data_IF_138281462909
#
_entry.id   IF_138281462909
#
_cell.length_a   1.000
_cell.length_b   1.000
_cell.length_c   1.000
_cell.angle_alpha   90.00
_cell.angle_beta   90.00
_cell.angle_gamma   90.00
#
_symmetry.space_group_name_H-M   'P 1'
#
loop_
_entity.id
_entity.type
_entity.pdbx_description
1 polymer ?
#
# COMPACT_ATOMS: atom_id res chain seq x y z
N UNK A 1 -16.87 -5.62 -15.71
CA UNK A 1 -15.83 -4.55 -15.86
C UNK A 1 -14.89 -3.97 -14.64
N UNK A 2 -15.55 -3.62 -13.29
CA UNK A 2 -14.76 -2.93 -12.43
C UNK A 2 -13.50 -4.69 -12.28
N UNK A 3 -13.95 -5.81 -11.98
CA UNK A 3 -13.15 -6.40 -11.44
C UNK A 3 -12.14 -7.37 -12.49
N UNK A 4 -12.42 -6.75 -13.96
CA UNK A 4 -11.06 -6.82 -15.02
C UNK A 4 -10.21 -5.88 -14.50
N UNK A 5 -10.02 -5.02 -13.87
CA UNK A 5 -9.09 -4.04 -13.65
C UNK A 5 -8.20 -4.87 -12.58
N UNK A 6 -8.57 -5.95 -11.80
CA UNK A 6 -8.16 -6.58 -10.68
C UNK A 6 -7.88 -7.86 -11.73
N UNK A 7 -7.99 -7.99 -12.96
CA UNK A 7 -7.53 -9.17 -13.19
C UNK A 7 -5.73 -9.28 -13.55
N UNK A 8 -4.81 -8.30 -13.78
CA UNK A 8 -3.85 -8.23 -13.56
C UNK A 8 -3.27 -8.90 -12.22
N UNK A 9 -3.60 -7.91 -11.16
CA UNK A 9 -3.41 -8.56 -9.76
C UNK A 9 -3.79 -9.92 -9.06
N UNK A 10 -4.52 -10.34 -9.51
CA UNK A 10 -5.29 -11.54 -9.48
C UNK A 10 -4.29 -13.29 -9.81
N UNK A 11 -3.26 -12.41 -10.70
CA UNK A 11 -2.56 -14.03 -10.82
C UNK A 11 -1.19 -13.57 -9.94
N UNK A 12 -1.06 -12.81 -8.95
CA UNK A 12 0.09 -12.78 -8.81
C UNK A 12 -0.49 -12.59 -6.52
N UNK A 13 -2.08 -12.78 -6.62
CA UNK A 13 -2.89 -13.01 -5.34
C UNK A 13 -2.39 -14.62 -4.43
N UNK A 14 -1.60 -15.01 -3.75
CA UNK A 14 -1.42 -15.96 -2.84
C UNK A 14 -2.90 -16.23 -2.37
N UNK A 15 -3.79 -17.36 -3.18
CA UNK A 15 -4.97 -17.25 -2.30
C UNK A 15 -5.06 -18.35 -0.94
N UNK A 16 -3.54 -19.18 -1.04
CA UNK A 16 -3.31 -20.18 0.19
C UNK A 16 -3.18 -18.93 1.64
N UNK A 17 -2.45 -17.92 1.21
CA UNK A 17 -2.22 -17.45 2.69
C UNK A 17 -2.88 -15.63 2.76
N UNK A 18 -3.98 -15.61 1.79
CA UNK A 18 -4.45 -14.56 1.56
C UNK A 18 -3.48 -13.34 1.72
N UNK A 19 -2.58 -13.28 1.02
CA UNK A 19 -1.73 -12.16 1.00
C UNK A 19 -1.20 -12.19 -0.51
N UNK A 20 -0.13 -11.02 -0.86
CA UNK A 20 0.52 -10.30 -2.37
C UNK A 20 1.84 -11.58 -1.56
N UNK A 21 2.66 -11.47 -2.31
CA UNK A 21 3.94 -12.21 -2.05
C UNK A 21 4.77 -11.04 -1.50
N UNK A 22 5.59 -10.76 -1.10
CA UNK A 22 5.95 -9.48 -0.15
C UNK A 22 7.46 -9.02 -1.48
N UNK A 23 7.83 -9.57 -2.21
CA UNK A 23 8.66 -9.14 -3.55
C UNK A 23 7.90 -8.12 -4.21
N UNK A 24 6.42 -8.62 -4.36
CA UNK A 24 5.53 -7.72 -5.22
C UNK A 24 4.53 -6.84 -4.86
N UNK A 25 4.91 -6.86 -3.29
CA UNK A 25 4.19 -6.07 -2.60
C UNK A 25 5.22 -4.84 -2.05
N UNK A 26 6.18 -4.94 -2.27
CA UNK A 26 7.52 -4.20 -2.14
C UNK A 26 7.85 -3.61 -3.88
N UNK A 27 7.52 -3.81 -4.69
CA UNK A 27 7.04 -4.03 -6.25
C UNK A 27 6.72 -2.45 -6.17
N UNK A 28 7.34 -0.81 -6.45
CA UNK A 28 7.20 0.15 -6.30
C UNK A 28 5.78 0.71 -7.12
N UNK A 29 6.31 0.14 -8.10
CA UNK A 29 5.19 0.43 -9.59
C UNK A 29 3.59 -1.01 -9.21
N UNK A 30 4.28 -1.71 -9.14
CA UNK A 30 3.22 -2.86 -8.58
C UNK A 30 2.11 -2.35 -7.67
N UNK A 31 2.59 -1.91 -6.41
CA UNK A 31 2.07 -1.20 -5.67
C UNK A 31 0.97 -0.19 -5.76
N UNK A 32 1.82 0.97 -5.91
CA UNK A 32 0.96 2.65 -6.76
C UNK A 32 0.01 2.04 -7.74
N UNK A 33 0.10 1.07 -8.43
CA UNK A 33 -1.00 0.52 -9.28
C UNK A 33 -1.58 0.40 -8.94
N UNK A 34 -1.62 -0.87 -7.72
CA UNK A 34 -2.92 -1.75 -7.14
C UNK A 34 -3.77 -0.85 -6.24
N UNK A 35 -2.52 0.25 -5.45
CA UNK A 35 -3.38 1.11 -4.85
C UNK A 35 -4.24 1.99 -5.68
N UNK A 36 -3.91 2.75 -6.54
CA UNK A 36 -4.39 3.53 -7.55
C UNK A 36 -5.65 3.39 -8.41
N UNK A 37 -6.07 1.77 -8.37
CA UNK A 37 -6.46 0.87 -9.23
C UNK A 37 -7.65 0.37 -8.68
N UNK A 38 -7.19 -0.04 -7.12
CA UNK A 38 -8.33 -0.65 -6.22
C UNK A 38 -9.24 0.58 -5.41
N UNK A 39 -8.70 1.74 -5.68
CA UNK A 39 -9.54 3.12 -5.69
C UNK A 39 -10.56 3.26 -6.50
N UNK A 40 -10.38 2.87 -7.54
CA UNK A 40 -11.73 2.64 -8.72
C UNK A 40 -12.53 1.33 -8.23
N UNK A 41 -12.52 0.55 -7.25
CA UNK A 41 -13.71 -0.45 -7.03
C UNK A 41 -14.24 0.39 -5.49
N UNK A 42 -13.22 0.62 -4.88
CA UNK A 42 -13.38 0.94 -3.63
C UNK A 42 -13.47 2.69 -3.70
N UNK A 43 -15.04 3.42 -3.32
CA UNK A 43 -14.40 4.58 -3.00
C UNK A 43 -14.84 5.02 -1.62
N UNK A 44 -14.10 5.58 -1.52
CA UNK A 44 -14.13 6.18 0.33
C UNK A 44 -15.02 7.58 -0.10
N UNK A 45 -15.81 8.37 -1.18
CA UNK A 45 -16.61 9.30 -0.80
C UNK A 45 -17.84 9.22 -1.35
N UNK A 46 -18.93 9.97 -0.61
CA UNK A 46 -20.04 9.45 -1.54
C UNK A 46 -20.66 9.84 -2.70
N UNK A 47 -19.86 11.17 -2.82
CA UNK A 47 -19.49 11.51 -4.54
C UNK A 47 -19.38 10.71 -5.16
N UNK A 48 -18.40 9.75 -4.94
CA UNK A 48 -17.63 8.91 -5.67
C UNK A 48 -18.39 8.03 -6.21
N UNK A 49 -19.07 7.19 -5.09
CA UNK A 49 -20.05 6.06 -4.89
C UNK A 49 -21.16 6.66 -6.22
N UNK A 50 -22.00 7.80 -5.89
CA UNK A 50 -22.71 8.46 -6.98
C UNK A 50 -22.36 8.36 -8.35
N UNK A 51 -21.68 8.23 -8.74
CA UNK A 51 -20.82 8.65 -9.98
C UNK A 51 -20.47 7.65 -10.56
N UNK A 52 -20.68 6.53 -9.94
CA UNK A 52 -20.17 4.99 -10.41
C UNK A 52 -21.13 4.46 -9.76
N UNK A 53 -22.41 4.68 -9.53
CA UNK A 53 -23.91 3.60 -9.53
C UNK A 53 -24.57 4.37 -10.74
N UNK A 54 -24.40 5.25 -11.11
CA UNK A 54 -25.64 6.38 -12.31
C UNK A 54 -25.42 5.33 -13.41
N UNK A 55 -23.73 5.25 -14.10
CA UNK A 55 -23.48 4.57 -15.78
C UNK A 55 -23.94 2.66 -15.51
N UNK A 56 -23.39 2.39 -14.56
CA UNK A 56 -24.46 0.59 -13.80
C UNK A 56 -25.84 0.74 -13.91
N UNK A 57 -26.61 1.70 -13.53
CA UNK A 57 -28.04 1.38 -13.33
C UNK A 57 -28.66 1.57 -14.79
N UNK A 58 -27.55 2.78 -15.57
CA UNK A 58 -27.95 2.99 -16.87
C UNK A 58 -27.94 1.82 -17.59
N UNK A 59 -27.19 1.38 -17.86
CA UNK A 59 -26.43 0.08 -18.59
C UNK A 59 -27.45 -1.36 -18.00
N UNK A 60 -27.75 -1.26 -16.50
CA UNK A 60 -29.12 -2.67 -16.67
C UNK A 60 -30.27 -2.43 -16.77
N UNK A 61 -30.62 -0.73 -16.72
CA UNK A 61 -32.22 -0.52 -17.10
C UNK A 61 -31.84 -0.73 -18.80
N UNK A 62 -30.91 -0.36 -19.59
CA UNK A 62 -31.11 -0.97 -20.96
C UNK A 62 -31.15 -2.09 -21.19
N UNK A 63 -30.22 -2.89 -20.60
CA UNK A 63 -30.51 -4.64 -20.50
C UNK A 63 -31.86 -5.47 -20.34
N UNK A 64 -32.47 -4.71 -19.10
CA UNK A 64 -34.20 -4.80 -19.40
C UNK A 64 -35.06 -4.53 -20.35
N UNK A 65 -34.63 -3.44 -20.85
CA UNK A 65 -35.69 -2.46 -22.03
C UNK A 65 -35.06 -3.98 -23.08
N UNK A 66 -33.87 -4.60 -23.64
CA UNK A 66 -33.68 -5.20 -24.34
C UNK A 66 -34.30 -6.69 -24.35
N UNK A 67 -34.23 -7.15 -22.76
CA UNK A 67 -34.84 -8.28 -22.79
C UNK A 67 -36.41 -8.54 -23.30
N UNK A 68 -37.38 -7.04 -22.18
CA UNK A 68 -38.93 -6.93 -22.67
C UNK A 68 -38.76 -6.51 -24.14
N UNK A 69 -38.34 -6.18 -24.66
CA UNK A 69 -37.95 -6.10 -26.41
C UNK A 69 -38.06 -7.78 -27.12
N UNK A 70 -37.25 -8.38 -26.62
CA UNK A 70 -36.86 -10.03 -27.28
C UNK A 70 -38.10 -10.59 -26.81
N UNK A 71 -38.66 -10.17 -25.57
CA UNK A 71 -39.89 -11.29 -24.67
C UNK A 71 -41.16 -10.94 -25.60
N UNK A 72 -41.27 -9.56 -25.96
CA UNK A 72 -42.55 -9.50 -26.45
C UNK A 72 -42.51 -9.41 -28.17
N UNK A 73 -41.33 -9.59 -28.57
CA UNK A 73 -40.96 -9.72 -30.02
C UNK A 73 -41.17 -11.30 -29.91
N UNK A 74 -40.79 -12.46 -29.78
CA UNK A 74 -40.70 -13.93 -29.08
C UNK A 74 -42.27 -14.34 -28.76
N UNK A 75 -43.56 -13.47 -28.09
CA UNK A 75 -44.86 -13.76 -28.04
C UNK A 75 -45.38 -13.76 -29.05
N UNK A 76 -45.13 -12.58 -30.15
CA UNK A 76 -45.55 -12.20 -31.27
C UNK A 76 -45.37 -13.19 -32.26
N UNK A 77 -44.75 -14.54 -32.37
CA UNK A 77 -44.57 -15.69 -33.05
C UNK A 77 -44.85 -16.96 -33.33
N UNK A 78 -46.49 -16.63 -31.90
CA UNK A 78 -47.02 -18.13 -31.93
C UNK A 78 -48.54 -17.93 -31.24
N UNK A 79 -48.78 -17.05 -32.53
CA UNK A 79 -50.28 -16.98 -32.53
C UNK A 79 -50.72 -17.87 -33.91
N UNK A 80 -51.48 -18.79 -34.36
CA UNK A 80 -51.78 -19.32 -35.69
C UNK A 80 -53.08 -18.84 -36.35
N UNK A 81 -52.78 -18.90 -37.53
CA UNK A 81 -53.48 -18.59 -38.23
C UNK A 81 -55.01 -17.77 -38.60
N UNK A 82 -56.00 -16.90 -38.13
CA UNK A 82 -57.02 -16.74 -38.63
C UNK A 82 -56.95 -15.35 -39.13
N UNK A 83 -58.23 -15.67 -40.52
CA UNK A 83 -58.22 -14.72 -41.65
C UNK A 83 -58.74 -13.00 -40.94
N UNK A 84 -58.25 -12.48 -42.35
CA UNK A 84 -58.40 -11.12 -42.00
C UNK A 84 -59.93 -10.79 -42.29
N UNK A 85 -60.50 -10.06 -41.21
CA UNK A 85 -61.38 -8.74 -41.08
C UNK A 85 -61.64 -8.29 -39.97
N UNK A 86 -60.35 -7.31 -39.71
CA UNK A 86 -60.78 -5.77 -38.99
C UNK A 86 -59.62 -5.44 -38.87
N UNK A 87 -59.70 -3.81 -39.56
CA UNK A 87 -58.60 -3.26 -39.85
C UNK A 87 -57.44 -3.24 -38.22
N UNK A 88 -56.31 -3.86 -38.03
CA UNK A 88 -54.71 -3.77 -37.79
C UNK A 88 -54.33 -1.66 -38.27
N UNK A 89 -54.96 -1.46 -37.59
CA UNK A 89 -53.88 0.23 -37.37
C UNK A 89 -52.79 -0.30 -37.80
N UNK A 90 -51.73 0.13 -38.49
CA UNK A 90 -50.51 0.23 -38.12
C UNK A 90 -50.19 0.67 -37.29
N UNK A 91 -49.20 -0.31 -36.25
CA UNK A 91 -49.00 0.52 -35.00
C UNK A 91 -47.75 1.20 -35.65
N UNK A 92 -48.34 2.86 -35.18
CA UNK A 92 -47.16 3.83 -35.42
C UNK A 92 -46.14 3.58 -35.14
N UNK A 93 -45.05 3.08 -35.47
CA UNK A 93 -43.53 3.39 -35.22
C UNK A 93 -43.67 4.75 -34.27
N UNK A 94 -43.88 4.53 -32.94
CA UNK A 94 -43.48 5.36 -31.74
C UNK A 94 -42.75 5.90 -32.04
N UNK A 95 -42.54 7.17 -32.82
CA UNK A 95 -41.07 7.81 -33.31
C UNK A 95 -40.97 8.32 -31.50
N UNK A 96 -39.20 7.32 -31.94
CA UNK A 96 -38.69 7.71 -30.77
C UNK A 96 -38.74 9.02 -29.99
N UNK A 97 -39.22 9.16 -28.93
CA UNK A 97 -39.21 10.48 -28.39
C UNK A 97 -38.44 11.56 -28.71
N UNK A 98 -38.26 12.49 -29.06
CA UNK A 98 -37.28 13.16 -29.53
C UNK A 98 -35.98 13.86 -28.44
N UNK A 99 -36.83 13.10 -26.76
CA UNK A 99 -35.55 13.85 -25.97
C UNK A 99 -34.85 12.25 -26.13
N UNK A 100 -34.89 11.28 -26.40
CA UNK A 100 -34.54 10.34 -26.36
C UNK A 100 -33.12 10.46 -27.64
N UNK A 101 -33.17 10.86 -28.61
CA UNK A 101 -32.41 10.86 -29.82
C UNK A 101 -31.28 11.96 -29.12
N UNK A 102 -32.31 13.00 -28.11
CA UNK A 102 -31.37 14.34 -27.84
C UNK A 102 -29.71 13.79 -27.28
N UNK A 103 -30.76 13.00 -26.15
CA UNK A 103 -30.16 12.01 -24.96
C UNK A 103 -28.93 11.03 -25.71
N UNK A 104 -28.88 10.32 -26.60
CA UNK A 104 -28.40 9.62 -27.56
C UNK A 104 -27.19 10.33 -28.19
N UNK A 105 -27.29 11.65 -28.67
CA UNK A 105 -26.51 12.44 -29.28
C UNK A 105 -25.60 13.00 -27.97
N UNK A 106 -26.15 13.55 -27.03
CA UNK A 106 -25.15 13.91 -26.03
C UNK A 106 -24.27 13.20 -25.40
N UNK A 107 -24.65 11.90 -25.16
CA UNK A 107 -23.88 10.58 -24.89
C UNK A 107 -22.79 10.20 -26.07
N UNK A 108 -23.23 10.27 -27.50
CA UNK A 108 -22.24 10.56 -28.73
C UNK A 108 -21.10 11.54 -28.51
N UNK A 109 -21.67 12.70 -27.97
CA UNK A 109 -20.45 14.17 -28.09
C UNK A 109 -19.85 14.00 -26.90
N UNK A 110 -20.28 13.54 -25.83
CA UNK A 110 -19.52 13.49 -24.62
C UNK A 110 -18.37 12.14 -24.74
N UNK A 111 -18.86 10.79 -25.93
CA UNK A 111 -17.95 10.19 -25.47
C UNK A 111 -16.96 10.62 -26.51
N UNK A 112 -17.32 11.35 -27.67
CA UNK A 112 -15.93 11.90 -28.59
C UNK A 112 -15.22 13.02 -28.28
N UNK A 113 -15.79 13.62 -27.08
CA UNK A 113 -15.24 14.68 -26.36
C UNK A 113 -13.73 13.83 -25.37
N UNK A 114 -14.47 12.59 -24.61
CA UNK A 114 -13.99 11.69 -23.89
C UNK A 114 -12.30 11.17 -24.90
N UNK A 115 -12.98 10.48 -26.04
CA UNK A 115 -11.95 10.24 -26.82
C UNK A 115 -11.04 10.99 -27.09
N UNK A 116 -11.42 12.48 -27.75
CA UNK A 116 -10.40 13.24 -28.11
C UNK A 116 -9.46 13.75 -26.78
N UNK A 117 -9.81 14.02 -25.81
CA UNK A 117 -8.81 14.44 -24.69
C UNK A 117 -7.98 12.82 -24.35
N UNK A 118 -8.32 12.05 -24.39
CA UNK A 118 -7.85 10.61 -23.91
C UNK A 118 -6.62 10.46 -25.01
N UNK A 119 -6.78 10.72 -26.39
CA UNK A 119 -5.89 10.50 -27.39
C UNK A 119 -4.48 11.72 -27.82
N UNK A 120 -5.37 12.59 -27.01
CA UNK A 120 -4.20 14.27 -26.86
C UNK A 120 -3.47 13.89 -25.63
N UNK A 121 -4.02 13.28 -24.89
CA UNK A 121 -3.03 13.06 -23.84
C UNK A 121 -1.92 11.88 -23.91
N UNK A 122 -2.61 11.09 -24.78
CA UNK A 122 -1.63 9.79 -24.79
C UNK A 122 -0.46 10.02 -25.73
N UNK A 123 -0.66 11.09 -26.69
CA UNK A 123 0.28 11.39 -27.33
C UNK A 123 0.86 11.99 -27.10
N UNK A 124 0.62 13.31 -25.94
CA UNK A 124 1.39 14.28 -25.25
C UNK A 124 2.71 13.17 -24.50
N UNK A 125 2.18 12.30 -23.85
CA UNK A 125 2.60 11.24 -22.83
C UNK A 125 3.58 10.85 -23.93
N UNK A 126 3.25 10.54 -24.85
CA UNK A 126 4.28 9.75 -25.75
C UNK A 126 5.39 10.41 -26.40
N UNK A 127 5.50 12.15 -26.37
CA UNK A 127 6.31 12.68 -26.71
C UNK A 127 7.60 13.19 -25.60
N UNK A 128 7.06 12.10 -24.30
CA UNK A 128 8.14 12.84 -22.93
C UNK A 128 8.74 11.47 -23.14
N UNK A 129 10.15 11.73 -23.33
CA UNK A 129 11.05 10.53 -23.07
C UNK A 129 10.82 9.67 -22.37
N UNK A 130 11.13 7.77 -22.35
CA UNK A 130 11.26 6.90 -21.38
C UNK A 130 12.15 7.61 -20.53
N UNK A 131 12.05 8.53 -19.65
CA UNK A 131 12.52 8.52 -18.42
C UNK A 131 12.96 7.71 -17.56
N UNK A 132 14.17 6.78 -17.35
CA UNK A 132 14.60 5.65 -16.55
C UNK A 132 14.21 6.03 -15.39
N UNK A 133 14.07 7.63 -14.71
CA UNK A 133 13.74 7.46 -12.94
C UNK A 133 12.20 7.48 -12.93
N UNK A 134 11.50 7.46 -14.11
CA UNK A 134 10.44 7.42 -13.79
C UNK A 134 9.54 5.72 -14.25
N UNK A 135 9.30 4.97 -13.38
CA UNK A 135 8.88 3.94 -13.42
C UNK A 135 7.52 3.46 -13.72
N UNK A 136 6.46 4.35 -13.57
CA UNK A 136 4.89 4.56 -13.98
C UNK A 136 4.59 5.74 -14.21
N UNK A 137 4.62 6.10 -15.05
CA UNK A 137 3.98 7.52 -16.21
C UNK A 137 2.84 7.98 -16.34
N UNK A 138 2.05 8.45 -16.28
CA UNK A 138 0.90 8.80 -16.44
C UNK A 138 0.27 9.99 -17.01
N UNK A 139 -0.77 9.52 -17.58
CA UNK A 139 -1.57 10.88 -18.84
C UNK A 139 -2.98 11.44 -18.15
N UNK A 140 -3.03 12.35 -17.17
CA UNK A 140 -4.32 12.88 -16.20
C UNK A 140 -4.44 13.74 -17.67
N UNK A 141 -6.34 13.52 -17.89
CA UNK A 141 -7.22 14.22 -18.90
C UNK A 141 -6.63 15.80 -18.93
N UNK A 142 -6.85 16.21 -17.76
CA UNK A 142 -7.09 17.83 -17.20
C UNK A 142 -5.13 18.18 -16.95
N UNK A 143 -4.53 17.30 -17.28
CA UNK A 143 -3.34 18.24 -17.13
C UNK A 143 -3.07 19.16 -17.65
N UNK A 144 -2.69 20.31 -17.25
CA UNK A 144 -2.92 21.76 -17.82
C UNK A 144 -1.90 21.99 -18.58
N UNK A 145 -2.00 22.28 -19.92
CA UNK A 145 -0.89 22.29 -21.16
C UNK A 145 0.20 23.45 -20.94
N UNK A 146 -0.33 24.34 -20.14
CA UNK A 146 0.39 25.62 -19.67
C UNK A 146 1.40 25.20 -18.69
N UNK A 147 1.49 23.75 -17.69
CA UNK A 147 2.33 23.34 -16.78
C UNK A 147 3.78 22.89 -17.44
N UNK A 148 3.60 22.45 -18.59
CA UNK A 148 4.91 21.68 -18.69
C UNK A 148 5.96 20.52 -17.47
N UNK A 149 4.89 19.95 -17.02
CA UNK A 149 4.81 19.03 -16.06
C UNK A 149 4.68 17.90 -16.35
N UNK A 150 5.72 17.03 -15.45
CA UNK A 150 5.62 15.50 -16.23
C UNK A 150 5.17 15.09 -15.33
N UNK A 151 3.87 13.91 -15.37
CA UNK A 151 2.71 13.60 -14.53
C UNK A 151 3.71 11.79 -14.49
N UNK A 152 4.30 11.67 -13.20
CA UNK A 152 4.76 10.25 -13.02
C UNK A 152 4.43 10.10 -11.48
N UNK A 153 3.71 8.89 -11.88
CA UNK A 153 3.20 7.76 -10.47
C UNK A 153 4.08 7.74 -9.49
N UNK A 154 5.37 7.08 -9.89
CA UNK A 154 6.51 6.28 -9.65
C UNK A 154 7.75 7.36 -9.87
N UNK A 155 8.40 8.09 -8.78
CA UNK A 155 9.32 8.59 -9.26
C UNK A 155 10.67 8.10 -8.51
N UNK A 156 11.94 7.57 -8.83
CA UNK A 156 13.07 7.78 -8.51
C UNK A 156 14.39 8.71 -8.81
N UNK A 157 14.33 9.53 -7.41
CA UNK A 157 15.44 10.69 -7.86
C UNK A 157 17.30 9.74 -7.17
N UNK A 158 17.79 9.23 -8.19
CA UNK A 158 18.95 8.37 -8.54
C UNK A 158 20.19 9.61 -8.36
N UNK A 159 21.02 10.19 -7.01
CA UNK A 159 22.08 10.78 -7.33
C UNK A 159 23.10 10.57 -8.35
N UNK A 160 22.95 9.12 -8.46
CA UNK A 160 24.12 8.43 -9.40
C UNK A 160 24.01 8.59 -10.74
N UNK A 161 22.75 9.10 -11.50
CA UNK A 161 22.49 9.65 -12.78
C UNK A 161 23.00 11.24 -12.42
N UNK A 162 22.59 11.89 -11.73
CA UNK A 162 22.93 12.97 -11.61
C UNK A 162 24.45 13.65 -11.20
N UNK A 163 25.07 12.45 -11.11
CA UNK A 163 26.44 12.70 -10.85
C UNK A 163 26.36 13.57 -9.08
N UNK A 164 25.57 13.48 -8.87
CA UNK A 164 25.30 14.86 -7.41
C UNK A 164 25.81 13.66 -6.16
N UNK A 165 25.81 14.57 -4.88
CA UNK A 165 25.46 13.68 -3.87
C UNK A 165 24.11 14.08 -3.25
N UNK A 166 23.24 14.58 -3.35
CA UNK A 166 22.08 15.03 -3.06
C UNK A 166 21.42 16.01 -4.37
N UNK A 167 19.83 15.57 -4.11
CA UNK A 167 18.98 16.61 -5.00
C UNK A 167 18.93 18.37 -4.58
N UNK A 168 18.98 19.20 -5.44
CA UNK A 168 19.23 20.62 -4.98
C UNK A 168 17.84 21.14 -5.21
N UNK A 169 17.29 22.60 -4.59
CA UNK A 169 15.89 23.16 -4.30
C UNK A 169 15.61 23.09 -5.23
N UNK A 170 14.42 22.57 -6.22
CA UNK A 170 13.80 22.88 -7.29
C UNK A 170 14.25 22.15 -8.09
N UNK A 171 14.83 20.52 -8.07
CA UNK A 171 15.36 19.29 -8.98
C UNK A 171 13.96 18.64 -9.04
N UNK A 172 12.61 18.77 -8.00
CA UNK A 172 11.46 17.88 -8.35
C UNK A 172 10.17 18.78 -9.09
N UNK A 173 10.77 19.97 -9.04
CA UNK A 173 9.68 21.11 -10.00
C UNK A 173 9.30 20.34 -10.93
N UNK A 174 9.72 19.94 -12.02
CA UNK A 174 8.78 19.40 -12.70
C UNK A 174 8.21 18.46 -12.77
N UNK A 175 7.92 17.93 -11.67
CA UNK A 175 6.89 17.04 -11.51
C UNK A 175 5.15 17.22 -11.28
N UNK A 176 4.24 16.57 -11.58
CA UNK A 176 3.20 17.04 -11.34
C UNK A 176 2.65 16.96 -10.17
N UNK A 177 2.13 17.37 -9.44
CA UNK A 177 2.34 17.80 -7.83
C UNK A 177 0.99 16.70 -7.20
N UNK A 178 -0.15 16.48 -8.00
CA UNK A 178 -1.26 15.45 -8.19
C UNK A 178 -0.82 14.12 -8.35
N UNK A 179 0.09 13.82 -9.61
CA UNK A 179 0.25 12.64 -10.06
C UNK A 179 1.40 12.04 -8.79
N UNK A 180 2.42 12.76 -8.41
CA UNK A 180 2.88 11.58 -8.03
C UNK A 180 2.48 11.00 -6.69
N UNK A 181 2.80 9.84 -6.85
CA UNK A 181 2.34 8.48 -5.68
C UNK A 181 3.20 8.56 -4.85
N UNK A 182 4.45 7.72 -5.06
CA UNK A 182 5.46 7.15 -4.43
C UNK A 182 6.65 7.99 -5.03
N UNK A 183 7.32 8.59 -4.16
CA UNK A 183 9.27 9.36 -3.97
C UNK A 183 10.33 8.32 -3.51
N UNK A 184 11.03 8.24 -4.41
CA UNK A 184 12.00 7.46 -4.04
C UNK A 184 13.49 8.06 -4.32
N UNK A 185 14.84 8.19 -3.23
CA UNK A 185 15.59 8.24 -3.04
C UNK A 185 16.66 7.43 -3.08
N UNK A 186 17.73 7.68 -4.27
CA UNK A 186 18.42 5.83 -4.40
C UNK A 186 20.09 6.93 -4.23
N UNK A 187 21.08 6.20 -4.00
CA UNK A 187 22.37 6.59 -4.32
C UNK A 187 22.81 7.37 -4.17
N UNK A 188 22.57 7.96 -3.19
CA UNK A 188 23.20 9.84 -2.79
C UNK A 188 23.73 9.31 -1.80
N UNK A 189 24.90 10.01 -1.90
CA UNK A 189 26.47 9.81 -1.00
C UNK A 189 26.15 10.91 0.23
N UNK A 190 24.96 11.94 0.29
CA UNK A 190 25.09 12.80 1.35
C UNK A 190 23.57 13.11 1.25
N UNK A 191 22.57 12.67 1.18
CA UNK A 191 21.25 12.89 1.04
C UNK A 191 20.78 14.02 1.75
N UNK A 192 20.08 15.33 1.50
CA UNK A 192 19.22 16.01 1.97
C UNK A 192 18.07 16.27 1.52
N UNK A 193 16.73 15.94 2.22
CA UNK A 193 15.70 15.91 2.00
C UNK A 193 15.30 17.14 1.72
N UNK A 194 14.99 17.41 0.66
CA UNK A 194 14.25 18.62 -0.13
C UNK A 194 13.36 19.16 0.07
N UNK A 195 12.62 20.48 0.95
CA UNK A 195 11.49 21.14 1.06
C UNK A 195 10.31 20.94 0.12
N UNK A 196 11.13 20.48 -1.12
CA UNK A 196 9.86 20.60 -2.31
C UNK A 196 9.11 19.15 -1.92
N UNK A 197 9.36 18.25 -1.14
CA UNK A 197 8.38 17.20 -1.06
C UNK A 197 7.30 17.66 -1.09
N UNK A 198 7.11 18.61 0.00
CA UNK A 198 5.35 19.29 0.48
C UNK A 198 5.03 19.59 -0.31
N UNK A 199 4.92 19.61 -1.59
CA UNK A 199 4.66 19.94 -2.85
C UNK A 199 3.43 18.81 -3.40
N UNK A 200 3.27 17.33 -3.11
CA UNK A 200 2.62 16.37 -3.38
C UNK A 200 1.90 15.67 -2.35
N UNK A 201 0.65 16.34 -2.73
CA UNK A 201 -0.28 16.15 -1.27
C UNK A 201 -1.06 14.62 -1.87
N UNK A 202 -0.82 14.14 -3.10
CA UNK A 202 -1.43 12.48 -3.69
C UNK A 202 -0.28 11.24 -2.96
N UNK A 203 0.92 12.19 -2.63
CA UNK A 203 2.14 10.69 -2.39
C UNK A 203 1.81 10.27 -0.72
N UNK A 204 1.67 8.79 -1.31
CA UNK A 204 1.50 7.75 0.04
C UNK A 204 2.52 7.44 0.62
N UNK A 205 4.08 7.54 -0.32
CA UNK A 205 5.01 7.01 1.08
C UNK A 205 6.50 7.58 -0.24
N UNK A 206 7.43 7.28 0.90
CA UNK A 206 8.83 7.44 0.26
C UNK A 206 9.36 6.08 0.70
N UNK A 207 10.24 5.76 0.01
CA UNK A 207 11.38 5.06 0.58
C UNK A 207 12.97 5.62 0.17
N UNK A 208 13.55 5.12 0.78
CA UNK A 208 14.95 5.48 0.68
C UNK A 208 15.93 4.71 1.02
N UNK A 209 16.71 4.54 -0.59
CA UNK A 209 17.26 3.46 -0.34
C UNK A 209 18.70 3.83 -0.41
N UNK A 210 19.61 2.83 -0.86
CA UNK A 210 21.41 2.46 -0.65
C UNK A 210 22.05 3.49 -0.56
N UNK A 211 21.57 4.15 0.39
CA UNK A 211 22.35 5.90 0.83
C UNK A 211 22.60 6.44 2.13
N UNK A 212 23.52 7.55 1.73
CA UNK A 212 23.81 8.38 3.23
C UNK A 212 22.78 9.24 3.34
N UNK A 213 21.87 9.51 4.23
CA UNK A 213 20.89 10.27 4.68
C UNK A 213 22.52 11.09 5.99
N UNK A 214 21.90 12.53 5.60
CA UNK A 214 23.09 13.35 6.23
C UNK A 214 21.69 14.38 7.15
N UNK A 215 20.43 14.57 6.28
CA UNK A 215 19.71 15.86 7.34
C UNK A 215 18.15 15.47 6.27
N UNK A 216 16.96 15.05 7.22
CA UNK A 216 15.73 15.73 6.59
C UNK A 216 15.39 16.67 7.99
N UNK A 217 15.41 17.47 7.89
CA UNK A 217 14.70 18.87 8.50
C UNK A 217 13.24 18.97 8.45
N UNK A 218 12.40 19.79 9.66
CA UNK A 218 11.66 19.77 10.33
C UNK A 218 10.47 21.09 8.85
N UNK A 219 11.91 21.50 8.39
CA UNK A 219 11.65 22.69 7.17
C UNK A 219 10.77 21.35 5.42
N UNK A 220 11.43 20.44 5.63
CA UNK A 220 10.90 19.13 5.00
C UNK A 220 9.68 18.12 5.74
N UNK A 221 9.24 18.50 6.90
CA UNK A 221 8.64 17.76 7.81
C UNK A 221 7.19 16.82 7.00
N UNK A 222 6.89 15.89 7.10
CA UNK A 222 6.14 15.22 6.63
C UNK A 222 4.21 15.68 7.97
N UNK A 223 3.50 16.50 7.54
CA UNK A 223 2.71 16.78 7.88
C UNK A 223 1.03 16.41 7.46
N UNK A 224 -0.06 16.42 8.11
CA UNK A 224 -1.03 16.40 7.82
C UNK A 224 -1.71 17.58 6.36
N UNK A 225 -1.32 18.80 6.64
CA UNK A 225 -1.25 19.38 5.92
C UNK A 225 -1.27 19.55 4.23
N UNK A 226 0.41 19.19 4.50
CA UNK A 226 0.72 18.72 2.97
C UNK A 226 0.85 17.32 2.60
N UNK A 227 0.57 16.17 3.05
CA UNK A 227 0.45 14.80 2.50
C UNK A 227 -0.33 14.42 3.69
N UNK A 228 -2.06 14.22 3.01
CA UNK A 228 -3.09 14.03 3.77
C UNK A 228 -3.14 12.30 3.56
N UNK A 229 -2.59 12.02 2.39
CA UNK A 229 -2.52 10.55 1.87
C UNK A 229 -1.81 9.40 2.51
N UNK A 230 -0.87 10.25 3.37
CA UNK A 230 0.57 9.47 3.21
C UNK A 230 0.62 8.38 3.94
N UNK A 231 1.32 7.17 4.00
CA UNK A 231 0.90 6.02 4.54
C UNK A 231 1.80 4.72 4.86
N UNK A 232 3.36 5.30 4.51
CA UNK A 232 4.00 4.72 4.52
C UNK A 232 5.60 5.48 4.27
N UNK A 233 6.61 4.97 5.35
CA UNK A 233 7.99 5.43 5.06
C UNK A 233 9.27 4.39 4.88
N UNK A 234 9.70 4.12 4.15
CA UNK A 234 10.56 2.90 4.33
C UNK A 234 12.21 3.49 4.39
N UNK A 235 13.32 3.10 5.15
CA UNK A 235 14.84 3.06 5.22
C UNK A 235 15.44 1.79 4.91
N UNK A 236 15.95 1.40 3.46
CA UNK A 236 16.52 0.23 3.50
C UNK A 236 17.90 1.02 3.06
N UNK A 237 18.69 -0.15 3.45
CA UNK A 237 20.53 0.27 3.35
C UNK A 237 21.01 1.71 3.37
N UNK A 238 20.70 1.95 4.49
CA UNK A 238 20.61 3.66 5.04
C UNK A 238 21.68 4.17 6.30
N UNK A 239 22.23 4.11 5.57
CA UNK A 239 23.49 5.37 6.60
C UNK A 239 22.73 6.64 6.93
N UNK A 240 22.39 6.56 8.40
CA UNK A 240 21.90 7.77 9.84
C UNK A 240 22.07 8.04 10.75
N UNK A 241 22.33 9.09 11.62
CA UNK A 241 22.85 9.04 12.75
C UNK A 241 21.51 8.82 13.82
N UNK A 242 20.58 9.27 13.33
CA UNK A 242 19.04 8.91 14.94
C UNK A 242 17.81 9.06 13.36
N UNK A 243 16.65 9.07 14.21
CA UNK A 243 15.39 9.13 13.59
C UNK A 243 15.49 10.81 13.09
N UNK A 244 15.31 11.14 11.91
CA UNK A 244 15.31 12.30 11.27
C UNK A 244 14.29 13.36 11.92
N UNK A 245 14.38 14.78 12.02
CA UNK A 245 14.08 15.61 12.73
C UNK A 245 12.45 15.68 11.80
N UNK A 246 12.62 15.54 10.57
CA UNK A 246 11.30 15.31 9.79
C UNK A 246 9.98 14.83 9.85
N UNK A 247 10.50 13.61 10.97
CA UNK A 247 9.59 12.48 11.19
C UNK A 247 9.32 12.69 12.65
N UNK A 248 9.87 13.92 13.40
CA UNK A 248 9.71 13.80 14.63
C UNK A 248 8.38 15.29 15.26
N UNK A 249 7.11 15.05 14.42
CA UNK A 249 6.46 16.32 14.19
C UNK A 249 5.08 15.77 14.19
N UNK A 250 3.75 16.28 14.33
CA UNK A 250 2.46 15.84 14.14
C UNK A 250 2.39 15.43 12.49
N UNK A 251 2.58 13.64 12.57
CA UNK A 251 2.54 13.15 11.62
C UNK A 251 1.24 13.32 10.55
N UNK A 252 1.47 12.83 8.95
CA UNK A 252 -0.09 12.39 8.69
C UNK A 252 -1.20 11.71 9.29
N UNK A 253 -2.61 12.11 9.22
CA UNK A 253 -3.40 10.78 10.08
C UNK A 253 -3.41 9.63 9.52
N UNK A 254 -2.73 8.97 8.18
CA UNK A 254 -2.72 7.88 7.74
C UNK A 254 -1.30 6.83 7.40
N UNK A 255 -0.76 7.68 8.41
CA UNK A 255 0.70 6.94 8.53
C UNK A 255 0.72 6.11 9.53
N UNK A 256 0.48 4.96 8.58
CA UNK A 256 0.49 3.77 9.47
C UNK A 256 1.63 2.67 9.67
N UNK A 257 2.83 3.18 9.02
CA UNK A 257 3.91 2.17 8.36
C UNK A 257 5.40 2.90 8.31
N UNK A 258 6.22 2.58 9.24
CA UNK A 258 7.39 3.36 9.40
C UNK A 258 8.44 2.01 10.09
N UNK A 259 9.21 1.93 8.67
CA UNK A 259 10.20 0.29 8.26
C UNK A 259 11.65 1.26 8.26
N UNK A 260 12.92 0.59 9.47
CA UNK A 260 14.33 0.87 8.97
C UNK A 260 14.98 -0.76 9.22
N UNK A 261 15.25 -1.17 7.58
CA UNK A 261 15.91 -1.82 7.72
C UNK A 261 17.29 -1.79 7.15
N UNK A 262 18.16 -2.69 7.81
CA UNK A 262 19.85 -2.17 7.60
C UNK A 262 20.68 -0.91 7.69
N UNK A 263 20.32 -0.43 8.79
CA UNK A 263 20.39 0.87 8.64
C UNK A 263 21.91 0.43 10.00
N UNK A 264 22.04 1.58 10.46
CA UNK A 264 23.00 1.56 11.81
C UNK A 264 22.24 2.40 12.99
N UNK A 265 21.08 2.41 12.98
CA UNK A 265 20.09 3.08 14.15
C UNK A 265 20.44 1.89 15.52
N UNK A 266 21.35 2.05 16.36
CA UNK A 266 21.37 1.90 17.63
C UNK A 266 20.74 2.15 18.88
N UNK A 267 20.02 3.42 18.43
CA UNK A 267 19.03 3.24 19.97
C UNK A 267 17.79 3.97 19.15
N UNK A 268 16.47 3.73 19.70
CA UNK A 268 15.19 4.09 19.69
C UNK A 268 15.06 4.95 20.09
N UNK A 269 14.63 6.37 20.32
CA UNK A 269 14.39 7.43 21.15
C UNK A 269 13.62 7.10 22.31
N UNK A 270 12.95 7.19 23.34
CA UNK A 270 11.79 7.18 24.56
C UNK A 270 10.82 7.76 24.15
N UNK A 271 10.86 8.82 23.10
CA UNK A 271 9.54 9.87 23.27
C UNK A 271 8.42 9.52 21.91
N UNK A 272 8.99 8.40 21.22
CA UNK A 272 8.47 8.05 19.46
C UNK A 272 6.78 8.33 19.39
N UNK A 273 6.48 7.63 20.62
CA UNK A 273 5.22 7.22 20.95
C UNK A 273 4.54 8.97 20.97
N UNK A 274 4.79 10.00 21.54
CA UNK A 274 4.11 10.81 21.39
C UNK A 274 4.12 11.63 19.93
N UNK A 275 5.35 11.10 18.60
CA UNK A 275 5.21 11.15 17.42
C UNK A 275 4.37 10.62 16.39
N UNK A 276 4.34 9.49 16.90
CA UNK A 276 4.31 8.15 16.00
C UNK A 276 2.84 7.31 16.13
N UNK A 277 1.73 8.32 17.05
CA UNK A 277 0.24 8.03 17.55
C UNK A 277 -0.48 6.82 16.90
N UNK A 278 -0.57 7.08 15.23
CA UNK A 278 -0.89 6.37 14.54
C UNK A 278 -0.31 5.33 13.82
N UNK A 279 0.66 4.77 14.53
CA UNK A 279 1.88 3.96 13.66
C UNK A 279 1.39 2.65 14.18
N UNK A 280 0.98 1.70 13.21
CA UNK A 280 0.48 0.31 13.45
C UNK A 280 1.53 -0.87 12.86
N UNK A 281 1.96 -0.23 12.12
CA UNK A 281 3.60 -1.53 11.40
C UNK A 281 4.88 -0.17 11.86
N UNK A 282 5.97 -1.44 12.36
CA UNK A 282 7.15 -0.94 12.74
C UNK A 282 8.55 -2.16 12.74
N UNK A 283 9.08 -1.48 11.26
CA UNK A 283 10.16 -2.06 11.84
C UNK A 283 11.79 -1.61 11.89
N UNK A 284 12.61 -1.87 13.15
CA UNK A 284 13.64 -1.77 12.72
C UNK A 284 14.58 -3.02 13.10
N UNK A 285 15.07 -3.52 11.70
CA UNK A 285 15.56 -4.68 11.04
C UNK A 285 17.01 -4.64 10.78
N UNK A 286 17.86 -5.23 11.55
CA UNK A 286 19.75 -5.25 10.91
C UNK A 286 19.92 -3.78 11.24
N UNK A 287 19.24 -3.13 13.03
CA UNK A 287 20.12 -1.77 12.34
C UNK A 287 21.21 -1.76 13.80
N UNK A 288 21.14 -2.61 14.87
CA UNK A 288 22.25 -2.61 15.63
C UNK A 288 21.53 -2.17 17.12
N UNK A 289 20.22 -2.11 17.16
CA UNK A 289 19.61 -1.97 18.61
C UNK A 289 19.57 -2.81 19.45
N UNK A 290 19.96 -2.51 20.08
CA UNK A 290 20.24 -3.40 21.50
C UNK A 290 19.52 -3.16 22.72
N UNK A 291 18.25 -2.28 22.93
CA UNK A 291 17.62 -1.79 24.06
C UNK A 291 15.53 -1.18 23.11
N UNK A 292 15.30 -2.17 23.83
CA UNK A 292 13.34 -1.61 23.76
C UNK A 292 13.41 -0.84 24.77
N UNK A 293 12.44 0.52 23.83
CA UNK A 293 12.07 1.09 24.92
C UNK A 293 10.82 1.10 25.51
N UNK A 294 10.50 1.62 26.10
CA UNK A 294 9.17 0.87 27.48
C UNK A 294 8.03 1.99 26.87
N UNK A 295 8.18 3.08 26.08
CA UNK A 295 7.31 3.76 25.58
C UNK A 295 6.73 3.29 23.81
N UNK A 296 7.69 2.98 23.42
CA UNK A 296 6.92 1.81 22.52
C UNK A 296 5.69 0.96 22.43
N UNK A 297 5.48 0.81 23.83
CA UNK A 297 4.47 -0.27 24.42
C UNK A 297 3.27 0.75 24.56
N UNK A 298 3.30 1.76 24.14
CA UNK A 298 1.74 3.03 24.14
C UNK A 298 1.45 2.99 23.09
N UNK A 299 2.61 2.19 21.60
CA UNK A 299 1.77 2.78 20.60
C UNK A 299 0.82 1.61 20.23
N UNK A 300 0.02 1.67 19.10
CA UNK A 300 -1.19 0.90 19.14
C UNK A 300 -0.81 -0.20 17.81
N UNK A 301 0.43 -0.91 18.12
CA UNK A 301 0.87 -1.58 17.40
C UNK A 301 0.19 -3.16 17.04
N UNK A 302 0.22 -3.42 15.31
CA UNK A 302 -0.44 -4.38 14.90
C UNK A 302 1.36 -5.24 15.00
N UNK A 303 2.22 -4.76 14.18
CA UNK A 303 2.96 -5.49 13.49
C UNK A 303 4.38 -4.79 13.95
N UNK A 304 5.26 -5.21 14.32
CA UNK A 304 6.69 -4.88 15.53
C UNK A 304 8.00 -5.87 15.06
N UNK A 305 8.70 -5.67 13.88
CA UNK A 305 9.82 -6.63 13.99
C UNK A 305 11.64 -5.78 14.51
N UNK A 306 11.91 -6.59 15.34
CA UNK A 306 13.51 -5.98 15.66
C UNK A 306 14.49 -7.49 14.94
N UNK A 307 14.61 -7.96 13.78
CA UNK A 307 15.38 -8.70 13.17
C UNK A 307 16.70 -8.65 13.40
N UNK A 308 17.34 -9.25 13.49
CA UNK A 308 18.79 -9.05 13.01
C UNK A 308 19.36 -7.60 13.95
N UNK A 309 19.17 -7.73 14.83
CA UNK A 309 19.53 -6.76 16.47
C UNK A 309 20.48 -7.15 17.05
N UNK A 310 20.53 -6.69 18.20
CA UNK A 310 21.21 -6.86 19.61
C UNK A 310 20.39 -7.02 20.86
N UNK A 311 19.60 -7.48 20.06
CA UNK A 311 18.13 -7.60 21.84
C UNK A 311 18.66 -8.41 22.22
N UNK A 312 19.10 -8.19 23.88
CA UNK A 312 18.93 -9.83 24.84
C UNK A 312 17.97 -9.54 25.56
N UNK A 313 17.35 -9.03 26.01
CA UNK A 313 16.36 -8.66 27.06
C UNK A 313 14.93 -7.85 26.16
N UNK A 314 14.08 -8.76 25.80
CA UNK A 314 12.28 -8.26 25.37
C UNK A 314 11.36 -8.34 26.62
N UNK A 315 11.74 -8.54 27.60
CA UNK A 315 10.50 -8.72 28.86
C UNK A 315 9.66 -7.54 28.53
N UNK A 316 10.07 -6.14 28.25
CA UNK A 316 8.99 -5.05 28.39
C UNK A 316 7.99 -5.40 27.20
N UNK A 317 8.09 -6.29 25.86
CA UNK A 317 6.67 -6.81 25.03
C UNK A 317 6.05 -7.55 25.81
N UNK A 318 5.41 -7.90 26.94
CA UNK A 318 4.67 -8.05 27.60
C UNK A 318 3.57 -7.07 27.73
N UNK A 319 3.90 -5.62 27.91
CA UNK A 319 3.27 -4.78 27.82
C UNK A 319 2.51 -4.03 26.47
N UNK A 320 2.83 -4.58 25.68
CA UNK A 320 2.79 -4.75 24.37
C UNK A 320 1.15 -4.40 23.61
N UNK A 321 0.83 -3.53 23.11
CA UNK A 321 -0.91 -3.27 22.85
C UNK A 321 -1.74 -4.07 22.77
N UNK A 322 -2.73 -4.77 23.47
CA UNK A 322 -4.11 -5.37 22.89
C UNK A 322 -4.12 -5.65 21.73
N UNK A 323 -3.79 -4.97 20.15
CA UNK A 323 -3.85 -4.70 18.83
C UNK A 323 -2.75 -5.69 18.38
N UNK A 324 -1.64 -6.10 18.96
CA UNK A 324 -0.43 -6.58 18.65
C UNK A 324 -1.11 -8.01 17.79
N UNK A 325 -0.84 -8.24 16.57
CA UNK A 325 -0.76 -9.91 15.86
C UNK A 325 0.31 -10.35 15.27
N UNK A 326 1.56 -9.91 15.13
CA UNK A 326 2.53 -9.90 14.92
C UNK A 326 4.05 -9.58 15.33
N UNK A 327 5.03 -10.55 15.76
CA UNK A 327 6.11 -10.00 16.47
C UNK A 327 7.16 -10.66 15.74
N UNK A 328 7.95 -10.38 15.69
CA UNK A 328 9.08 -10.98 15.16
C UNK A 328 10.87 -10.43 15.69
N UNK A 329 11.34 -11.34 16.97
CA UNK A 329 12.60 -11.49 17.18
C UNK A 329 13.61 -11.80 16.70
N UNK A 330 13.83 -12.19 15.60
CA UNK A 330 14.55 -13.43 15.22
C UNK A 330 16.00 -12.80 14.85
N UNK A 331 17.23 -13.79 14.99
CA UNK A 331 18.58 -13.60 14.44
C UNK A 331 18.90 -12.13 15.81
N UNK A 332 18.28 -12.56 16.82
CA UNK A 332 18.64 -11.44 18.04
C UNK A 332 19.70 -12.47 19.23
N UNK A 333 20.48 -11.54 19.77
CA UNK A 333 20.93 -12.86 21.19
C UNK A 333 19.91 -13.34 22.17
N UNK A 334 18.88 -13.49 22.10
CA UNK A 334 17.98 -13.50 23.39
C UNK A 334 18.13 -15.09 23.26
N UNK A 335 17.75 -14.95 25.12
CA UNK A 335 18.11 -16.28 25.59
C UNK A 335 16.32 -16.65 26.28
N UNK A 336 15.86 -15.61 26.49
CA UNK A 336 14.85 -15.52 27.45
C UNK A 336 13.65 -14.78 26.66
N UNK A 337 12.45 -15.57 26.62
CA UNK A 337 11.46 -15.00 25.71
C UNK A 337 10.65 -13.78 26.89
N UNK A 338 9.26 -13.26 26.62
CA UNK A 338 8.54 -12.52 27.69
C UNK A 338 7.58 -13.55 27.81
N UNK A 339 6.92 -13.11 29.16
CA UNK A 339 6.70 -14.49 30.31
C UNK A 339 5.27 -14.82 29.38
N UNK A 340 4.28 -13.42 28.55
CA UNK A 340 2.66 -13.62 28.83
C UNK A 340 3.07 -12.06 27.73
N UNK A 341 2.20 -12.02 26.55
CA UNK A 341 1.35 -10.91 26.19
C UNK A 341 0.11 -10.17 26.74
N UNK A 342 -0.18 -9.50 26.44
CA UNK A 342 -1.61 -8.49 27.11
C UNK A 342 -2.29 -8.61 25.55
N UNK A 343 -2.77 -9.41 25.35
CA UNK A 343 -3.82 -9.46 24.20
C UNK A 343 -5.28 -9.44 24.15
N UNK A 344 -5.68 -8.80 23.63
CA UNK A 344 -7.33 -7.88 23.78
C UNK A 344 -8.39 -9.11 22.91
N UNK A 345 -9.33 -9.34 23.39
CA UNK A 345 -9.91 -10.35 23.01
C UNK A 345 -10.34 -10.30 21.48
N UNK A 346 -10.14 -9.49 20.49
CA UNK A 346 -10.20 -9.13 19.07
C UNK A 346 -9.32 -9.18 18.53
N UNK A 347 -8.18 -10.16 18.93
CA UNK A 347 -7.38 -10.90 18.08
C UNK A 347 -7.23 -12.05 17.51
N UNK A 348 -7.49 -12.11 16.22
CA UNK A 348 -8.29 -13.03 15.68
C UNK A 348 -6.75 -13.93 15.69
N UNK A 349 -5.71 -13.72 15.57
CA UNK A 349 -4.44 -14.42 15.07
C UNK A 349 -3.18 -13.28 15.51
N UNK A 350 -2.55 -13.86 16.67
CA UNK A 350 -1.02 -13.54 16.89
C UNK A 350 -0.09 -14.40 16.46
N UNK A 351 0.93 -13.97 16.29
CA UNK A 351 2.14 -15.15 15.66
C UNK A 351 3.20 -14.22 16.09
N UNK A 352 4.37 -15.14 16.71
CA UNK A 352 5.58 -14.66 17.62
C UNK A 352 6.77 -15.42 17.17
N UNK A 353 7.19 -14.69 16.31
CA UNK A 353 8.90 -15.49 15.58
C UNK A 353 9.95 -15.07 16.38
N UNK A 354 10.97 -16.07 17.27
CA UNK A 354 12.25 -15.93 17.74
C UNK A 354 12.85 -16.66 17.14
N UNK A 355 13.31 -16.96 16.12
CA UNK A 355 14.09 -18.06 15.18
C UNK A 355 15.33 -17.42 15.25
N UNK A 356 16.34 -18.19 15.27
CA UNK A 356 17.89 -18.18 15.32
C UNK A 356 18.55 -17.60 16.47
N UNK A 357 17.66 -18.05 17.77
CA UNK A 357 17.61 -17.09 18.81
C UNK A 357 18.59 -18.44 20.17
N UNK A 358 18.92 -17.46 21.41
CA UNK A 358 19.43 -18.20 22.23
C UNK A 358 18.68 -19.02 22.85
N UNK A 359 16.97 -19.05 22.52
CA UNK A 359 16.37 -19.36 23.58
C UNK A 359 16.06 -21.11 24.12
N UNK A 360 15.91 -21.69 25.10
CA UNK A 360 16.20 -23.19 25.48
C UNK A 360 14.91 -23.65 26.24
N UNK A 361 14.20 -22.40 26.97
CA UNK A 361 12.87 -22.80 27.55
C UNK A 361 11.65 -21.99 27.02
N UNK A 362 10.44 -22.17 26.48
CA UNK A 362 9.16 -21.97 26.56
C UNK A 362 8.22 -22.20 27.89
N UNK A 363 7.64 -21.21 27.82
CA UNK A 363 6.61 -21.05 29.29
C UNK A 363 5.08 -21.52 29.12
N UNK A 364 3.77 -22.08 29.58
CA UNK A 364 2.46 -22.19 29.49
C UNK A 364 1.90 -21.17 29.22
N UNK A 365 2.37 -19.71 30.28
CA UNK A 365 2.04 -18.34 30.36
C UNK A 365 1.55 -17.95 28.64
N UNK A 366 3.07 -17.91 28.25
CA UNK A 366 3.37 -17.54 26.57
C UNK A 366 2.52 -18.14 25.63
N UNK A 367 2.85 -20.05 25.92
CA UNK A 367 1.90 -20.20 24.57
C UNK A 367 0.43 -20.01 25.12
N UNK A 368 -0.06 -19.37 26.49
CA UNK A 368 -1.68 -19.34 26.27
C UNK A 368 -2.25 -18.18 25.63
N UNK A 369 -0.75 -17.29 25.39
CA UNK A 369 -1.30 -15.72 24.33
C UNK A 369 -0.90 -15.32 23.28
N UNK A 370 -0.78 -16.55 22.71
CA UNK A 370 -0.20 -16.18 21.33
C UNK A 370 -0.51 -17.78 20.96
N UNK A 371 -0.78 -17.70 19.37
CA UNK A 371 -1.50 -18.95 18.52
C UNK A 371 -0.41 -19.70 17.94
N UNK A 372 1.24 -19.18 17.58
CA UNK A 372 2.33 -20.06 16.85
C UNK A 372 3.47 -18.94 16.97
N UNK A 373 4.16 -19.82 17.78
CA UNK A 373 5.84 -19.46 18.15
C UNK A 373 6.57 -20.57 17.06
N UNK A 374 7.43 -19.41 16.18
CA UNK A 374 8.48 -20.01 15.48
C UNK A 374 10.36 -19.80 16.64
N UNK A 375 10.04 -20.75 16.30
CA UNK A 375 11.84 -21.10 17.37
C UNK A 375 12.61 -21.91 16.02
N UNK A 376 12.32 -22.06 14.62
CA UNK A 376 13.42 -22.62 13.70
C UNK A 376 14.99 -22.16 14.22
N UNK A 377 15.87 -22.97 14.60
CA UNK A 377 17.63 -23.07 14.84
C UNK A 377 17.83 -22.44 15.72
N UNK A 378 16.52 -22.71 16.96
CA UNK A 378 16.68 -22.60 18.42
C UNK A 378 17.08 -23.33 19.01
N UNK A 379 18.23 -23.53 20.36
CA UNK A 379 18.51 -24.82 21.20
C UNK A 379 17.20 -25.15 21.82
N UNK A 380 16.17 -24.41 22.12
CA UNK A 380 14.77 -25.10 21.91
C UNK A 380 14.67 -26.65 21.26
N UNK A 381 14.41 -25.92 20.46
CA UNK A 381 14.12 -26.89 18.86
C UNK A 381 15.40 -28.16 18.63
N UNK A 382 16.88 -27.56 19.09
CA UNK A 382 17.35 -28.73 18.82
C UNK A 382 17.78 -29.48 19.97
N UNK A 383 16.95 -29.36 21.29
CA UNK A 383 17.07 -30.08 22.68
C UNK A 383 15.65 -30.80 23.30
N UNK A 384 14.86 -30.20 22.79
CA UNK A 384 13.63 -30.77 23.21
C UNK A 384 12.78 -32.53 22.39
N UNK A 385 12.76 -32.87 23.46
CA UNK A 385 12.69 -34.45 23.08
C UNK A 385 11.09 -34.42 22.71
N UNK A 386 10.03 -33.42 23.12
CA UNK A 386 8.79 -33.30 22.89
C UNK A 386 8.44 -31.67 22.60
N UNK A 387 8.20 -31.33 21.69
CA UNK A 387 7.83 -30.49 20.99
C UNK A 387 6.29 -29.30 21.90
N UNK A 388 6.57 -28.75 22.57
CA UNK A 388 4.84 -28.13 23.16
C UNK A 388 4.01 -27.79 22.02
N UNK A 389 3.13 -27.81 21.94
CA UNK A 389 1.58 -27.66 21.27
C UNK A 389 1.73 -26.36 20.68
N UNK A 390 2.13 -25.62 19.68
CA UNK A 390 1.54 -24.32 19.30
C UNK A 390 3.22 -23.73 19.17
N UNK A 391 4.07 -24.39 19.21
CA UNK A 391 5.48 -24.47 18.73
C UNK A 391 6.14 -24.99 17.29
N UNK A 392 6.69 -24.07 16.71
CA UNK A 392 7.25 -24.71 15.19
C UNK A 392 8.56 -24.37 15.25
N UNK A 393 9.04 -26.04 14.68
CA UNK A 393 10.29 -25.97 14.34
C UNK A 393 11.20 -26.05 13.38
N UNK A 394 10.05 -26.69 12.41
CA UNK A 394 10.64 -26.74 11.29
C UNK A 394 9.53 -25.94 10.06
N UNK A 395 9.47 -24.97 10.21
CA UNK A 395 8.46 -23.94 9.45
C UNK A 395 9.17 -22.63 10.14
N UNK A 396 9.30 -21.83 8.67
CA UNK A 396 10.21 -20.70 8.99
C UNK A 396 8.50 -19.81 9.37
N UNK A 397 8.81 -18.63 9.67
CA UNK A 397 7.28 -17.35 10.19
C UNK A 397 7.55 -16.93 8.66
N UNK A 398 8.75 -16.54 7.80
CA UNK A 398 8.46 -16.12 6.28
C UNK A 398 8.47 -17.51 5.32
N UNK A 399 8.17 -18.20 5.64
CA UNK A 399 7.94 -19.49 4.48
C UNK A 399 9.04 -20.04 4.35
N UNK A 400 8.86 -20.95 3.35
CA UNK A 400 9.99 -22.21 2.92
C UNK A 400 11.29 -21.62 2.22
N UNK A 401 11.53 -20.30 2.27
CA UNK A 401 12.83 -19.83 1.12
C UNK A 401 13.76 -19.06 2.81
N UNK A 402 12.92 -18.89 4.01
CA UNK A 402 13.61 -18.42 4.92
C UNK A 402 14.24 -17.44 5.14
N UNK A 403 14.47 -16.24 3.99
CA UNK A 403 14.86 -15.27 3.77
C UNK A 403 13.91 -14.15 4.57
N UNK A 404 14.72 -12.89 5.23
CA UNK A 404 14.22 -11.91 5.29
C UNK A 404 14.29 -10.79 4.49
N UNK A 405 13.37 -10.73 3.58
CA UNK A 405 13.22 -10.35 2.40
C UNK A 405 12.21 -9.01 2.28
N UNK A 406 13.56 -8.36 3.14
CA UNK A 406 13.27 -6.86 3.16
C UNK A 406 14.93 -6.55 1.69
N UNK A 407 14.61 -6.26 0.14
CA UNK A 407 15.49 -6.24 -0.30
C UNK A 407 16.49 -4.95 -0.70
#
# INVERSE_FOLDING_TARGET
MPLLVLAPYWRDFNVGEYVFPIEVEYNDAFFAGLTSESQIIATGTVKGLLLRLVPHLSVLSSCFAIHEFVVTSATDIVHPMRPPSLAVKPHRHAKKPLWRKVVDSLFGAVGLVVLVIHIQTYVHQSTHPDDPLCSLPMAPWFATKFACKFACAVYTFDCSHFQRSSPLPGDLSFLEETALIKLNFAHCSALVVPRDIQRFPSMIGITIKHLTLVEWSRDAALTPEHHPSFTFVGFADTNLTEIPAGLLGTLPPLLQDIEFSHTNLTTIPDDLSHFWENVTTLYFEFSGVSTIPPSLMQLQLFDLSLVGNNVTDASVLSALSPSIGYVSLDYNPLSVLPASFDVGSDVLVFEFSSEHTLVRTVTTELLSSIQTLYLLDTPYCAEASDVKPGVECNRSFFGSDGKCYFP
#
